data_IF_762201548170
#
_entry.id   IF_762201548170
#
_cell.length_a   1.000
_cell.length_b   1.000
_cell.length_c   1.000
_cell.angle_alpha   90.00
_cell.angle_beta   90.00
_cell.angle_gamma   90.00
#
_symmetry.space_group_name_H-M   'P 1'
#
loop_
_entity.id
_entity.type
_entity.pdbx_description
1 polymer ?
#
# COMPACT_ATOMS: atom_id res chain seq x y z
N UNK A 1 -37.22 -19.55 38.06
CA UNK A 1 -37.66 -19.32 36.75
C UNK A 1 -37.60 -17.82 36.69
N UNK A 2 -37.45 -17.13 35.26
CA UNK A 2 -37.01 -15.85 34.96
C UNK A 2 -38.27 -14.98 34.94
N UNK A 3 -38.28 -14.25 36.02
CA UNK A 3 -40.12 -13.01 35.85
C UNK A 3 -39.91 -12.66 34.55
N UNK A 4 -40.57 -11.71 34.55
CA UNK A 4 -41.22 -10.88 33.09
C UNK A 4 -39.97 -9.65 33.28
N UNK A 5 -39.62 -9.16 34.23
CA UNK A 5 -39.17 -8.17 34.51
C UNK A 5 -37.33 -8.35 34.29
N UNK A 6 -37.22 -9.73 34.79
CA UNK A 6 -35.56 -10.07 34.42
C UNK A 6 -35.62 -9.93 33.10
N UNK A 7 -36.59 -10.93 32.71
CA UNK A 7 -36.74 -11.14 30.82
C UNK A 7 -36.55 -9.68 30.11
N UNK A 8 -36.97 -8.63 30.72
CA UNK A 8 -36.99 -7.44 30.00
C UNK A 8 -36.02 -6.86 30.18
N UNK A 9 -35.08 -6.92 31.72
CA UNK A 9 -34.17 -6.55 31.75
C UNK A 9 -32.49 -7.35 30.94
N UNK A 10 -32.65 -8.33 30.54
CA UNK A 10 -31.95 -9.40 29.82
C UNK A 10 -31.91 -8.77 28.52
N UNK A 11 -32.71 -8.52 28.20
CA UNK A 11 -33.18 -8.40 26.77
C UNK A 11 -32.66 -6.59 26.75
N UNK A 12 -33.14 -5.82 27.20
CA UNK A 12 -32.32 -4.63 27.50
C UNK A 12 -30.92 -4.49 27.41
N UNK A 13 -30.18 -5.20 28.23
CA UNK A 13 -28.60 -5.40 28.35
C UNK A 13 -27.62 -5.86 26.60
N UNK A 14 -29.01 -7.10 26.30
CA UNK A 14 -28.39 -7.56 25.25
C UNK A 14 -28.64 -6.73 24.26
N UNK A 15 -29.42 -6.18 23.78
CA UNK A 15 -30.21 -4.68 22.88
C UNK A 15 -28.55 -3.95 23.07
N UNK A 16 -28.23 -3.50 24.35
CA UNK A 16 -27.37 -2.92 24.75
C UNK A 16 -25.46 -2.92 23.88
N UNK A 17 -25.52 -4.08 24.73
CA UNK A 17 -24.27 -4.69 24.41
C UNK A 17 -24.40 -5.10 22.76
N UNK A 18 -25.11 -5.39 22.29
CA UNK A 18 -24.99 -5.58 20.36
C UNK A 18 -24.37 -4.03 20.14
N UNK A 19 -25.51 -2.89 20.63
CA UNK A 19 -25.08 -1.82 19.54
C UNK A 19 -23.95 -1.20 20.04
N UNK A 20 -23.16 -1.61 21.32
CA UNK A 20 -21.95 -1.07 21.81
C UNK A 20 -20.99 -1.80 21.03
N UNK A 21 -20.88 -3.33 20.80
CA UNK A 21 -20.20 -3.78 20.24
C UNK A 21 -20.28 -3.45 18.81
N UNK A 22 -21.44 -3.23 17.64
CA UNK A 22 -21.28 -2.69 16.63
C UNK A 22 -20.58 -1.06 16.51
N UNK A 23 -21.14 -0.34 17.12
CA UNK A 23 -20.66 1.08 17.42
C UNK A 23 -18.63 0.86 17.66
N UNK A 24 -18.43 0.04 18.47
CA UNK A 24 -17.21 -0.09 18.58
C UNK A 24 -16.18 -0.71 17.59
N UNK A 25 -16.55 -1.73 16.72
CA UNK A 25 -16.58 -2.45 15.75
C UNK A 25 -16.30 -1.40 14.67
N UNK A 26 -17.12 -0.20 14.30
CA UNK A 26 -17.64 0.06 13.42
C UNK A 26 -16.13 1.11 13.74
N UNK A 27 -16.34 2.38 15.05
CA UNK A 27 -15.52 3.31 15.03
C UNK A 27 -13.93 2.87 15.15
N UNK A 28 -13.46 1.82 16.21
CA UNK A 28 -12.51 1.53 16.29
C UNK A 28 -11.57 0.47 15.06
N UNK A 29 -12.29 -0.53 14.97
CA UNK A 29 -11.73 -1.63 13.66
C UNK A 29 -11.60 -1.07 12.37
N UNK A 30 -12.41 0.36 12.13
CA UNK A 30 -12.47 0.86 10.77
C UNK A 30 -13.39 -0.26 9.93
N UNK A 31 -14.45 -0.86 10.13
CA UNK A 31 -14.86 -2.17 9.34
C UNK A 31 -15.01 -1.58 7.98
N UNK A 32 -15.68 -0.92 8.01
CA UNK A 32 -15.87 0.06 6.42
C UNK A 32 -14.15 -0.42 5.40
N UNK A 33 -13.44 -0.21 6.10
CA UNK A 33 -12.13 -0.10 5.23
C UNK A 33 -11.78 -1.33 5.41
N UNK A 34 -12.23 -2.57 6.59
CA UNK A 34 -11.78 -3.85 6.19
C UNK A 34 -13.07 -4.83 4.82
N UNK A 35 -13.92 -4.36 4.98
CA UNK A 35 -14.82 -4.05 3.83
C UNK A 35 -14.80 -4.00 2.27
N UNK A 36 -14.02 -2.86 2.04
CA UNK A 36 -13.56 -2.12 1.45
C UNK A 36 -14.52 -0.57 0.74
N UNK A 37 -15.47 -0.19 2.10
CA UNK A 37 -16.43 0.92 1.62
C UNK A 37 -15.88 1.72 1.86
N UNK A 38 -16.15 2.73 1.08
CA UNK A 38 -15.13 4.52 0.93
C UNK A 38 -13.83 4.36 0.39
N UNK A 39 -13.33 3.03 -0.50
CA UNK A 39 -11.87 2.78 -1.27
C UNK A 39 -12.38 2.20 -2.52
N UNK A 40 -11.09 2.44 -3.11
CA UNK A 40 -11.25 1.92 -4.66
C UNK A 40 -9.67 1.22 -5.03
N UNK A 41 -9.87 0.17 -5.69
CA UNK A 41 -8.13 -0.52 -5.80
C UNK A 41 -8.18 -0.14 -6.91
N UNK A 42 -6.70 0.25 -7.15
CA UNK A 42 -5.58 0.39 -8.21
C UNK A 42 -4.99 -0.37 -8.29
N UNK A 43 -3.76 -0.83 -9.52
CA UNK A 43 -2.97 -1.34 -9.36
C UNK A 43 -2.13 -1.26 -9.93
N UNK A 44 -0.83 -0.90 -10.00
CA UNK A 44 0.85 -0.57 -9.92
C UNK A 44 1.24 -1.91 -10.92
N UNK A 45 1.97 -1.66 -12.09
CA UNK A 45 3.14 -2.69 -13.08
C UNK A 45 4.44 -1.96 -12.20
N UNK A 46 5.25 -3.05 -10.82
CA UNK A 46 6.79 -2.73 -11.10
C UNK A 46 7.65 -3.27 -11.56
N UNK A 47 8.78 -2.82 -11.60
CA UNK A 47 9.76 -3.74 -12.62
C UNK A 47 10.46 -4.94 -11.54
N UNK A 48 9.80 -4.82 -10.19
CA UNK A 48 9.86 -6.12 -9.51
C UNK A 48 9.20 -5.41 -7.90
N UNK A 49 8.96 -6.39 -7.17
CA UNK A 49 8.62 -5.84 -6.25
C UNK A 49 9.12 -4.53 -4.78
N UNK A 50 10.73 -4.79 -5.15
CA UNK A 50 11.89 -3.55 -4.61
C UNK A 50 11.28 -3.97 -2.64
N UNK A 51 10.72 -4.86 -2.65
CA UNK A 51 10.58 -5.02 -1.26
C UNK A 51 9.24 -4.64 -0.69
N UNK A 52 8.33 -4.05 -1.44
CA UNK A 52 7.02 -3.71 -1.09
C UNK A 52 6.21 -5.33 -0.89
N UNK A 53 5.29 -4.85 0.29
CA UNK A 53 4.66 -6.01 0.67
C UNK A 53 3.08 -5.22 1.33
N UNK A 54 2.31 -6.30 1.38
CA UNK A 54 1.18 -6.03 1.60
C UNK A 54 0.87 -5.34 3.00
N UNK A 55 0.25 -4.50 3.22
CA UNK A 55 -0.19 -3.46 4.61
C UNK A 55 1.32 -2.35 4.00
N UNK A 56 1.83 -2.07 3.27
CA UNK A 56 2.70 -1.23 2.64
C UNK A 56 1.72 0.30 2.31
N UNK A 57 2.44 1.14 3.03
CA UNK A 57 1.51 3.06 2.98
C UNK A 57 1.20 2.82 1.47
N UNK A 58 0.55 3.51 1.02
CA UNK A 58 0.18 4.44 -0.31
C UNK A 58 0.45 5.63 0.07
N UNK A 59 1.43 6.99 -1.04
CA UNK A 59 1.50 8.49 -0.22
C UNK A 59 1.04 9.11 -1.49
N UNK A 60 0.51 10.09 -1.19
CA UNK A 60 -0.08 10.72 -2.61
C UNK A 60 0.16 12.27 -2.18
N UNK A 61 1.14 12.72 -2.81
CA UNK A 61 1.91 14.36 -2.09
C UNK A 61 2.42 14.35 -0.81
N UNK A 62 3.02 13.41 -0.44
CA UNK A 62 3.69 13.07 1.10
C UNK A 62 2.38 12.72 2.30
N UNK A 63 1.06 12.10 1.42
CA UNK A 63 -0.29 12.23 2.35
C UNK A 63 -0.50 10.99 2.22
N UNK A 64 -0.52 9.73 3.49
CA UNK A 64 -0.74 8.63 3.32
C UNK A 64 -2.04 8.28 2.73
N UNK A 65 -3.01 7.81 1.63
CA UNK A 65 -3.76 8.11 1.24
C UNK A 65 -4.38 6.49 0.76
N UNK A 66 -4.02 5.64 1.13
CA UNK A 66 -4.35 4.13 0.99
C UNK A 66 -3.11 3.13 1.97
N UNK A 67 -3.58 1.89 1.19
CA UNK A 67 -2.45 0.52 1.41
C UNK A 67 -2.34 -0.22 0.32
N UNK A 68 -1.10 -0.90 0.09
CA UNK A 68 -0.92 -1.88 -0.51
C UNK A 68 -1.71 -3.16 0.02
N UNK A 69 -2.52 -3.66 -0.71
CA UNK A 69 -3.32 -4.80 -0.56
C UNK A 69 -2.94 -6.07 -0.89
N UNK A 70 -2.31 -6.10 -1.50
CA UNK A 70 -1.37 -7.36 -2.23
C UNK A 70 -0.51 -7.17 -3.18
N UNK A 71 0.66 -8.25 -3.94
CA UNK A 71 1.69 -7.88 -4.26
C UNK A 71 1.88 -9.37 -5.19
N UNK A 72 2.17 -9.43 -6.36
CA UNK A 72 2.22 -10.59 -7.43
C UNK A 72 3.43 -10.66 -7.98
N UNK A 73 4.08 -11.56 -8.38
CA UNK A 73 5.15 -11.18 -9.22
C UNK A 73 4.25 -11.64 -10.73
N UNK A 74 4.59 -11.03 -11.99
CA UNK A 74 4.84 -11.30 -12.92
C UNK A 74 5.68 -11.58 -13.85
N UNK A 75 5.16 -11.54 -15.44
CA UNK A 75 6.47 -11.93 -16.25
C UNK A 75 7.90 -10.96 -16.10
N UNK A 76 7.25 -9.65 -16.04
CA UNK A 76 8.33 -8.51 -16.08
C UNK A 76 8.46 -7.99 -15.16
N UNK A 77 8.07 -8.40 -13.81
CA UNK A 77 8.54 -7.53 -12.28
C UNK A 77 7.48 -8.00 -11.49
N UNK A 78 6.73 -7.01 -10.84
CA UNK A 78 5.71 -7.48 -10.03
C UNK A 78 4.35 -6.40 -10.26
N UNK A 79 3.01 -6.81 -9.97
CA UNK A 79 1.82 -6.42 -9.75
C UNK A 79 1.10 -5.78 -8.23
N UNK A 80 1.42 -4.64 -8.19
CA UNK A 80 0.80 -4.31 -6.57
C UNK A 80 -0.53 -3.74 -6.90
N UNK A 81 -1.10 -4.25 -5.93
CA UNK A 81 -3.01 -3.69 -5.72
C UNK A 81 -2.76 -3.23 -4.75
N UNK A 82 -3.38 -1.91 -4.81
CA UNK A 82 -3.82 -1.04 -3.58
C UNK A 82 -4.92 -0.58 -3.80
N UNK A 83 -5.62 -0.21 -1.90
CA UNK A 83 -6.90 0.43 -1.92
C UNK A 83 -6.66 1.59 -1.11
N UNK A 84 -7.27 2.51 -2.27
CA UNK A 84 -7.24 3.85 -1.89
C UNK A 84 -8.60 4.71 -1.55
N UNK A 85 -8.50 5.34 -0.57
CA UNK A 85 -9.89 6.56 0.04
C UNK A 85 -10.34 7.22 -1.12
N UNK A 86 -11.91 6.59 -1.20
CA UNK A 86 -12.46 7.24 -2.58
C UNK A 86 -12.06 8.96 -2.52
N UNK A 87 -12.33 9.78 -1.47
CA UNK A 87 -11.92 11.12 -1.47
C UNK A 87 -10.87 11.46 -2.13
N UNK A 88 -9.79 10.53 -2.43
CA UNK A 88 -8.27 11.21 -3.34
C UNK A 88 -8.59 10.27 -4.99
N UNK A 89 -8.97 11.24 -5.42
CA UNK A 89 -8.61 10.95 -6.95
C UNK A 89 -7.19 11.32 -7.50
N UNK A 90 -6.92 10.57 -8.20
CA UNK A 90 -5.51 10.09 -8.91
C UNK A 90 -5.63 10.33 -10.51
N UNK A 91 -4.47 11.49 -10.74
CA UNK A 91 -4.78 11.37 -12.34
C UNK A 91 -3.86 10.45 -12.90
N UNK A 92 -4.20 10.53 -14.22
CA UNK A 92 -3.91 9.36 -15.26
C UNK A 92 -2.69 9.57 -15.49
N UNK A 93 -1.99 10.34 -15.21
CA UNK A 93 -0.14 10.58 -15.54
C UNK A 93 0.66 9.90 -14.09
N UNK A 94 -0.07 9.36 -13.63
CA UNK A 94 0.54 9.05 -12.05
C UNK A 94 1.73 8.37 -12.31
N UNK A 95 2.91 7.99 -11.84
CA UNK A 95 3.91 6.65 -11.55
C UNK A 95 3.80 6.69 -10.27
N UNK A 96 4.17 5.13 -10.18
CA UNK A 96 4.06 4.75 -8.73
C UNK A 96 5.60 4.49 -8.50
N UNK A 97 6.11 4.78 -7.69
CA UNK A 97 7.01 5.05 -7.20
C UNK A 97 7.55 4.01 -5.65
N UNK A 98 8.37 2.89 -5.62
CA UNK A 98 8.93 2.41 -4.60
C UNK A 98 10.00 3.01 -3.90
N UNK A 99 9.49 3.25 -2.80
CA UNK A 99 10.32 4.06 -1.49
C UNK A 99 10.84 3.58 -0.38
N UNK A 100 12.16 3.72 0.14
CA UNK A 100 12.24 3.10 1.78
C UNK A 100 12.55 4.17 2.55
N UNK A 101 11.82 3.76 3.84
CA UNK A 101 11.23 4.82 4.87
C UNK A 101 12.73 4.90 5.54
N UNK A 102 13.02 3.73 5.87
CA UNK A 102 13.96 3.42 6.67
C UNK A 102 15.27 2.58 6.37
N UNK A 103 16.63 2.38 6.96
CA UNK A 103 17.38 1.79 6.52
C UNK A 103 17.03 0.38 7.08
N UNK A 104 16.04 -0.25 7.96
CA UNK A 104 15.52 -0.87 8.57
C UNK A 104 14.58 -1.87 7.26
N UNK A 105 14.84 -1.29 5.84
CA UNK A 105 13.97 -1.88 4.77
C UNK A 105 11.97 -1.50 5.30
N UNK A 106 11.58 -1.14 5.72
CA UNK A 106 10.40 -0.65 5.70
C UNK A 106 9.69 0.29 4.52
N UNK A 107 9.15 0.12 3.21
CA UNK A 107 9.00 0.33 2.27
C UNK A 107 7.80 0.77 2.05
N UNK A 108 7.43 2.14 0.67
CA UNK A 108 5.69 2.64 0.56
C UNK A 108 6.00 3.06 -0.56
N UNK A 109 4.78 2.73 -1.22
CA UNK A 109 4.68 2.90 -2.23
C UNK A 109 4.39 4.63 -2.90
N UNK A 110 4.87 5.78 -3.20
CA UNK A 110 4.64 6.90 -4.09
C UNK A 110 4.47 7.42 -4.70
N UNK A 111 2.88 7.61 -5.32
CA UNK A 111 2.27 8.18 -6.16
C UNK A 111 2.68 9.66 -6.52
N UNK A 112 3.02 9.85 -8.27
CA UNK A 112 4.32 11.15 -8.67
C UNK A 112 3.05 11.65 -9.59
N UNK A 113 2.26 12.33 -9.51
CA UNK A 113 1.90 13.59 -10.96
C UNK A 113 2.88 14.66 -11.34
N UNK A 114 3.03 14.48 -12.66
CA UNK A 114 4.03 15.39 -12.97
C UNK A 114 3.33 16.51 -13.64
N UNK A 115 1.99 16.20 -14.18
CA UNK A 115 1.41 17.11 -14.54
C UNK A 115 -0.54 17.65 -13.92
N UNK A 116 -0.89 18.01 -14.54
CA UNK A 116 -2.39 18.20 -14.15
C UNK A 116 -3.12 17.43 -15.64
N UNK A 117 -3.24 16.19 -16.30
CA UNK A 117 -4.16 15.53 -16.94
C UNK A 117 -5.53 15.94 -17.32
N UNK A 118 -6.28 16.72 -15.85
CA UNK A 118 -7.91 16.87 -16.19
C UNK A 118 -8.14 15.66 -15.71
N UNK A 119 -8.14 14.36 -15.76
CA UNK A 119 -8.45 13.13 -16.35
C UNK A 119 -7.79 12.06 -14.87
N UNK A 120 -8.36 11.25 -14.36
CA UNK A 120 -8.13 10.78 -13.31
C UNK A 120 -8.33 9.41 -13.64
N UNK A 121 -7.86 8.49 -12.77
CA UNK A 121 -8.04 6.98 -12.67
C UNK A 121 -9.07 6.63 -12.95
N UNK A 122 -10.13 5.39 -12.84
CA UNK A 122 -11.20 4.79 -12.52
C UNK A 122 -10.66 3.57 -11.46
N UNK A 123 -11.54 3.09 -10.86
CA UNK A 123 -11.58 1.70 -10.03
C UNK A 123 -11.11 0.81 -10.94
N UNK A 124 -10.07 -0.18 -10.32
CA UNK A 124 -9.22 -1.15 -10.96
C UNK A 124 -8.53 -0.72 -12.44
N UNK A 125 -7.89 0.69 -12.69
CA UNK A 125 -6.86 0.61 -13.43
C UNK A 125 -6.21 0.13 -12.88
N UNK A 126 -4.74 0.29 -14.13
CA UNK A 126 -3.62 -0.09 -13.65
C UNK A 126 -2.66 1.25 -13.98
N UNK A 127 -1.79 1.18 -13.15
CA UNK A 127 -0.71 2.52 -13.34
C UNK A 127 0.71 1.29 -13.92
N UNK A 128 0.95 2.53 -15.06
CA UNK A 128 2.26 1.24 -15.84
C UNK A 128 3.40 1.70 -15.58
N UNK A 129 3.40 2.81 -15.11
CA UNK A 129 4.44 4.05 -14.90
C UNK A 129 4.98 3.53 -13.33
N UNK A 130 5.73 2.69 -13.42
CA UNK A 130 6.30 2.14 -12.38
C UNK A 130 8.02 2.27 -11.99
N UNK A 131 8.25 2.60 -10.49
CA UNK A 131 9.88 2.13 -10.21
C UNK A 131 9.82 2.13 -9.16
N UNK A 132 11.29 1.26 -8.88
CA UNK A 132 11.98 0.59 -7.68
C UNK A 132 13.11 1.47 -7.32
N UNK A 133 13.82 1.31 -6.02
CA UNK A 133 14.52 1.83 -5.62
C UNK A 133 15.99 0.88 -6.11
N UNK A 134 17.05 1.09 -6.52
CA UNK A 134 18.49 0.45 -6.95
C UNK A 134 18.40 -0.47 -5.79
N UNK A 135 18.47 -1.82 -6.10
CA UNK A 135 18.98 -2.69 -5.00
C UNK A 135 20.53 -2.38 -4.93
N UNK A 136 21.17 -2.44 -3.54
CA UNK A 136 22.66 -2.45 -3.25
C UNK A 136 23.58 -3.63 -4.09
N UNK A 137 22.86 -4.42 -4.02
CA UNK A 137 23.79 -5.57 -5.21
C UNK A 137 24.02 -5.04 -6.46
N UNK A 138 23.18 -4.65 -7.66
CA UNK A 138 23.87 -4.30 -8.81
C UNK A 138 24.83 -2.83 -8.80
N UNK A 139 25.27 -2.45 -7.61
CA UNK A 139 25.67 -1.24 -7.18
C UNK A 139 27.23 -1.53 -6.76
N UNK A 140 27.55 -2.67 -5.99
CA UNK A 140 28.17 -3.47 -5.65
C UNK A 140 28.89 -4.75 -6.58
N UNK A 141 27.86 -4.90 -7.95
CA UNK A 141 28.15 -5.47 -8.98
C UNK A 141 29.31 -4.51 -10.04
N UNK A 142 28.76 -3.35 -9.99
CA UNK A 142 29.34 -2.14 -10.99
C UNK A 142 30.49 -1.50 -9.63
N UNK A 143 30.54 -1.80 -8.74
CA UNK A 143 31.72 -1.58 -7.79
C UNK A 143 33.12 -2.86 -7.84
N UNK A 144 32.42 -4.06 -8.00
CA UNK A 144 33.39 -4.73 -8.22
C UNK A 144 34.10 -5.02 -9.50
N UNK A 145 33.28 -4.87 -10.45
CA UNK A 145 33.69 -5.01 -11.88
C UNK A 145 34.91 -3.38 -12.12
N UNK A 146 34.45 -2.83 -11.47
CA UNK A 146 35.54 -1.52 -11.47
C UNK A 146 36.51 -2.04 -10.79
N UNK A 147 36.87 -2.88 -9.98
CA UNK A 147 37.91 -3.03 -9.12
C UNK A 147 38.61 -4.03 -10.03
N UNK A 148 37.97 -4.94 -10.60
CA UNK A 148 38.44 -5.90 -11.72
C UNK A 148 39.24 -5.68 -12.77
N UNK A 149 38.65 -4.24 -13.12
CA UNK A 149 39.04 -3.53 -14.02
C UNK A 149 40.72 -2.84 -13.53
N UNK A 150 40.61 -2.18 -12.63
CA UNK A 150 41.73 -1.53 -11.94
C UNK A 150 43.32 -2.55 -11.85
N UNK A 151 44.50 -2.60 -12.96
CA UNK A 151 45.69 -3.04 -12.96
C UNK A 151 46.30 -3.96 -11.79
N UNK A 152 46.02 -5.11 -10.99
CA UNK A 152 46.52 -5.61 -10.34
C UNK A 152 48.31 -5.43 -10.21
N UNK A 153 48.64 -4.93 -11.08
CA UNK A 153 49.88 -4.46 -10.99
C UNK A 153 50.18 -3.68 -10.01
N UNK A 154 49.29 -2.27 -10.07
CA UNK A 154 49.16 -1.37 -9.03
C UNK A 154 48.75 -1.50 -7.66
N UNK A 155 48.55 -3.14 -7.29
CA UNK A 155 47.96 -3.59 -5.77
C UNK A 155 48.97 -4.05 -5.37
N UNK A 156 49.74 -4.66 -5.80
CA UNK A 156 51.41 -5.79 -5.74
C UNK A 156 52.32 -4.92 -5.61
#
# INVERSE_FOLDING_TARGET
MLTRYIKRQLALFGIITVVALVVLGWYYLRLPSLVGIGQYQLKADLPASGGLYPTSNVTYRGITIGKVTDVEPTEHGAQATMSIASRYKIPVDVSANVHSVSAVGEQYLDLVSVGNPGRFLSPGQTITKGTVPSQIGPALDTANRGLEVLPKEKIS
#
